data_IF_606186521303
#
_entry.id   IF_606186521303
#
_cell.length_a   1.000
_cell.length_b   1.000
_cell.length_c   1.000
_cell.angle_alpha   90.00
_cell.angle_beta   90.00
_cell.angle_gamma   90.00
#
_symmetry.space_group_name_H-M   'P 1'
#
loop_
_entity.id
_entity.type
_entity.pdbx_description
1 polymer ?
#
# COMPACT_ATOMS: atom_id res chain seq x y z
N UNK A 1 -9.45 -9.14 -6.38
CA UNK A 1 -9.57 -9.24 -8.26
C UNK A 1 -7.81 -8.65 -8.17
N UNK A 2 -7.04 -8.89 -9.22
CA UNK A 2 -6.00 -8.34 -8.98
C UNK A 2 -5.73 -7.17 -10.42
N UNK A 3 -5.31 -6.19 -9.80
CA UNK A 3 -4.94 -4.68 -11.11
C UNK A 3 -3.60 -4.58 -10.73
N UNK A 4 -3.14 -4.23 -11.99
CA UNK A 4 -1.47 -3.75 -11.80
C UNK A 4 -0.82 -5.31 -11.43
N UNK A 5 -1.14 -6.46 -10.78
CA UNK A 5 -0.35 -7.45 -10.31
C UNK A 5 -0.39 -7.05 -8.97
N UNK A 6 -1.17 -6.25 -8.85
CA UNK A 6 -1.92 -5.98 -6.81
C UNK A 6 -3.00 -6.91 -6.21
N UNK A 7 -3.40 -7.22 -5.13
CA UNK A 7 -4.52 -7.99 -4.44
C UNK A 7 -4.05 -7.40 -3.30
N UNK A 8 -5.35 -6.10 -2.98
CA UNK A 8 -5.50 -6.19 -1.87
C UNK A 8 -6.93 -6.75 -0.90
N UNK A 9 -6.20 -7.43 -0.08
CA UNK A 9 -6.86 -8.91 0.60
C UNK A 9 -7.90 -8.32 1.97
N UNK A 10 -7.12 -7.34 2.78
CA UNK A 10 -8.72 -6.86 3.65
C UNK A 10 -7.81 -5.17 4.29
N UNK A 11 -8.93 -4.92 4.82
CA UNK A 11 -8.94 -3.02 5.64
C UNK A 11 -8.33 -4.08 7.30
N UNK A 12 -6.98 -3.48 8.04
CA UNK A 12 -6.78 -3.50 9.39
C UNK A 12 -7.33 -2.70 9.84
N UNK A 13 -8.18 -3.07 10.61
CA UNK A 13 -9.44 -2.30 11.41
C UNK A 13 -8.67 -1.48 12.86
N UNK A 14 -7.64 -2.16 13.27
CA UNK A 14 -6.71 -1.88 14.23
C UNK A 14 -5.44 -1.98 13.83
N UNK A 15 -4.83 -0.60 14.17
CA UNK A 15 -3.17 -1.24 13.70
C UNK A 15 -2.22 0.08 14.59
N UNK A 16 -1.09 0.12 14.95
CA UNK A 16 -0.06 0.59 15.23
C UNK A 16 0.73 0.57 14.11
N UNK A 17 1.82 1.42 14.16
CA UNK A 17 2.50 1.84 12.56
C UNK A 17 3.87 1.28 13.22
N UNK A 18 4.41 1.54 14.53
CA UNK A 18 5.19 0.94 15.24
C UNK A 18 5.53 -0.45 15.30
N UNK A 19 4.47 -1.37 14.97
CA UNK A 19 4.91 -2.61 14.62
C UNK A 19 5.15 -2.77 12.74
N UNK A 20 5.03 -1.90 12.07
CA UNK A 20 5.36 -1.99 10.87
C UNK A 20 6.54 -1.53 10.19
N UNK A 21 7.38 -1.61 9.52
CA UNK A 21 8.75 -1.52 8.90
C UNK A 21 8.40 -0.71 7.37
N UNK A 22 8.74 0.93 7.28
CA UNK A 22 8.52 1.03 5.85
C UNK A 22 9.33 0.45 4.71
N UNK A 23 8.81 -0.22 3.75
CA UNK A 23 8.94 -0.62 3.03
C UNK A 23 10.13 -0.25 1.84
N UNK A 24 9.79 1.01 1.35
CA UNK A 24 10.78 1.64 1.06
C UNK A 24 10.80 3.56 1.64
N UNK A 25 11.82 3.26 2.19
CA UNK A 25 12.30 4.99 2.76
C UNK A 25 12.24 6.15 1.58
N UNK A 26 12.43 6.01 0.53
CA UNK A 26 12.47 6.94 -0.49
C UNK A 26 11.06 7.53 -0.96
N UNK A 27 9.88 6.40 -0.80
CA UNK A 27 8.79 6.67 -0.94
C UNK A 27 7.87 7.79 0.07
N UNK A 28 8.56 6.97 1.29
CA UNK A 28 8.33 8.23 2.42
C UNK A 28 8.96 9.19 2.36
N UNK A 29 10.16 9.64 1.59
CA UNK A 29 10.23 11.11 1.15
C UNK A 29 9.43 11.78 0.15
N UNK A 30 8.54 11.27 -0.69
CA UNK A 30 7.98 12.00 -1.72
C UNK A 30 6.66 12.58 -0.48
N UNK A 31 5.98 13.56 -0.85
CA UNK A 31 4.93 14.41 -0.19
C UNK A 31 3.35 13.14 -0.40
N UNK A 32 3.45 12.29 -0.92
CA UNK A 32 1.86 11.18 -1.12
C UNK A 32 1.46 10.85 -0.04
N UNK A 33 0.67 11.02 0.50
CA UNK A 33 0.19 10.48 1.52
C UNK A 33 -0.29 9.27 1.53
N UNK A 34 0.00 7.93 0.68
CA UNK A 34 0.01 6.21 0.90
C UNK A 34 1.65 5.89 0.71
N UNK A 35 1.45 5.22 1.97
CA UNK A 35 2.78 4.39 2.33
C UNK A 35 2.64 2.75 2.50
N UNK A 36 4.10 2.08 2.45
CA UNK A 36 4.20 0.98 2.07
C UNK A 36 4.99 0.24 3.25
N UNK A 37 4.58 -0.78 4.07
CA UNK A 37 4.99 -1.22 4.97
C UNK A 37 4.80 -2.66 4.85
N UNK A 38 5.87 -3.68 5.24
CA UNK A 38 5.85 -4.62 5.99
C UNK A 38 6.20 -4.77 7.04
N UNK A 39 5.82 -5.86 8.29
CA UNK A 39 5.37 -6.48 9.32
C UNK A 39 6.21 -7.84 9.43
N UNK A 40 7.21 -8.02 10.45
CA UNK A 40 8.20 -9.14 10.60
C UNK A 40 7.04 -10.49 10.84
N UNK A 41 7.42 -11.20 10.43
CA UNK A 41 6.98 -12.60 10.05
C UNK A 41 5.85 -12.74 9.33
N UNK A 42 5.39 -11.29 8.42
CA UNK A 42 4.28 -11.43 7.35
C UNK A 42 4.74 -11.64 5.84
N UNK A 43 4.36 -12.09 5.15
CA UNK A 43 4.64 -12.05 3.99
C UNK A 43 3.66 -10.71 3.17
N UNK A 44 2.86 -10.38 3.32
CA UNK A 44 2.14 -9.37 2.83
C UNK A 44 2.47 -8.07 2.96
N UNK A 45 2.33 -7.20 2.33
CA UNK A 45 2.60 -5.52 2.40
C UNK A 45 1.11 -4.96 3.01
N UNK A 46 1.48 -3.53 3.26
CA UNK A 46 0.93 -3.25 4.42
C UNK A 46 0.38 -1.66 3.11
N UNK A 47 -0.73 -1.06 2.86
CA UNK A 47 -0.53 0.22 2.30
C UNK A 47 -1.49 1.23 3.71
N UNK A 48 -0.77 2.25 3.92
CA UNK A 48 -1.26 3.22 5.13
C UNK A 48 -1.61 4.49 4.01
N UNK A 49 -3.33 4.77 3.83
CA UNK A 49 -3.58 6.28 3.69
C UNK A 49 -3.62 7.12 4.87
N UNK A 50 -2.32 7.64 5.00
CA UNK A 50 -2.68 8.88 5.92
C UNK A 50 -3.52 9.76 6.20
N UNK A 51 -4.06 10.59 4.86
CA UNK A 51 -4.75 11.38 4.86
C UNK A 51 -6.27 10.42 5.49
N UNK A 52 -6.78 9.03 5.10
CA UNK A 52 -7.82 8.46 5.63
C UNK A 52 -7.55 7.80 7.17
N UNK A 53 -6.41 7.72 7.57
CA UNK A 53 -5.64 6.95 8.55
C UNK A 53 -6.16 5.22 8.28
N UNK A 54 -6.25 5.13 7.02
CA UNK A 54 -6.28 3.46 7.54
C UNK A 54 -5.40 2.66 6.57
N UNK A 55 -5.10 1.29 7.04
CA UNK A 55 -4.36 0.26 6.88
C UNK A 55 -5.03 -1.08 6.07
N UNK A 56 -4.70 -1.26 5.27
CA UNK A 56 -5.33 -2.28 3.94
C UNK A 56 -3.77 -3.65 3.76
N UNK A 57 -3.84 -4.71 4.12
CA UNK A 57 -3.06 -6.07 3.87
C UNK A 57 -2.79 -6.27 2.23
N UNK A 58 -2.42 -6.14 1.48
CA UNK A 58 -1.92 -6.60 0.34
C UNK A 58 -0.99 -7.16 -0.14
N UNK A 59 -1.44 -8.12 -1.15
CA UNK A 59 -0.22 -8.96 -1.88
C UNK A 59 0.26 -8.50 -3.40
N UNK A 60 1.37 -8.86 -3.91
CA UNK A 60 1.48 -8.45 -5.28
C UNK A 60 2.61 -9.21 -5.90
N UNK A 61 2.15 -9.82 -7.11
CA UNK A 61 3.28 -10.78 -7.70
C UNK A 61 4.70 -10.15 -7.83
N UNK A 62 5.31 -11.29 -8.03
CA UNK A 62 6.78 -11.57 -7.97
C UNK A 62 7.64 -10.34 -9.11
N UNK A 63 7.11 -10.81 -10.10
CA UNK A 63 7.04 -10.13 -11.16
C UNK A 63 7.20 -8.64 -10.77
N UNK A 64 6.03 -8.17 -10.41
CA UNK A 64 5.71 -6.44 -9.85
C UNK A 64 6.64 -5.77 -8.81
N UNK A 65 7.83 -5.49 -9.87
CA UNK A 65 8.81 -4.62 -8.22
C UNK A 65 8.60 -3.49 -8.30
N UNK A 66 8.14 -3.26 -6.65
CA UNK A 66 7.82 -2.04 -6.49
C UNK A 66 9.05 -1.60 -5.98
N UNK A 67 9.78 -1.42 -7.36
CA UNK A 67 11.08 -0.27 -7.04
C UNK A 67 11.28 0.94 -7.50
N UNK A 68 10.61 1.27 -8.15
CA UNK A 68 10.56 2.55 -9.25
C UNK A 68 9.03 3.20 -8.47
N UNK A 69 9.27 4.55 -9.07
CA UNK A 69 8.13 5.59 -8.98
C UNK A 69 7.05 5.54 -10.20
N UNK A 70 7.51 4.54 -11.15
CA UNK A 70 6.43 4.05 -11.36
C UNK A 70 5.73 3.42 -11.48
N UNK A 71 5.76 2.35 -10.88
CA UNK A 71 5.13 1.10 -9.90
C UNK A 71 3.98 1.78 -9.20
N UNK A 72 4.63 2.57 -8.42
CA UNK A 72 4.15 3.63 -7.43
C UNK A 72 2.95 3.98 -8.08
N UNK A 73 2.65 4.66 -8.94
CA UNK A 73 1.43 4.82 -9.37
C UNK A 73 0.72 4.16 -10.16
N UNK A 74 0.84 3.42 -10.54
CA UNK A 74 0.00 1.94 -10.85
C UNK A 74 -0.04 1.36 -9.34
N UNK A 75 0.50 1.42 -8.52
CA UNK A 75 -0.06 1.16 -7.29
C UNK A 75 -1.01 1.80 -6.08
N UNK A 76 -0.91 2.98 -6.35
CA UNK A 76 -2.08 4.12 -5.70
C UNK A 76 -3.23 4.06 -7.19
N UNK A 77 -3.28 3.84 -8.22
CA UNK A 77 -4.06 3.74 -8.95
C UNK A 77 -5.19 2.08 -8.71
N UNK A 78 -4.50 1.24 -8.77
CA UNK A 78 -5.22 0.12 -8.25
C UNK A 78 -5.58 0.04 -6.97
N UNK A 79 -5.11 1.19 -5.59
CA UNK A 79 -5.72 0.80 -4.41
C UNK A 79 -7.24 1.97 -4.93
N UNK A 80 -6.82 2.83 -5.49
CA UNK A 80 -8.39 3.99 -5.71
C UNK A 80 -9.12 3.03 -7.11
N UNK A 81 -9.09 1.92 -7.53
CA UNK A 81 -9.90 0.89 -8.31
C UNK A 81 -10.13 -0.12 -7.90
N UNK A 82 -9.74 -0.32 -6.77
CA UNK A 82 -10.50 -1.28 -5.62
C UNK A 82 -11.57 -0.74 -4.91
N UNK A 83 -10.72 0.58 -4.19
CA UNK A 83 -11.57 1.41 -3.17
C UNK A 83 -11.60 2.62 -3.87
N UNK A 84 -12.81 3.10 -4.14
CA UNK A 84 -12.83 4.13 -4.96
C UNK A 84 -13.70 5.62 -4.58
N UNK A 85 -14.40 4.86 -3.51
CA UNK A 85 -14.82 6.11 -2.23
C UNK A 85 -13.67 7.05 -1.75
N UNK A 86 -12.36 5.91 -1.41
CA UNK A 86 -11.14 6.50 -1.12
C UNK A 86 -10.48 7.89 -1.77
N UNK A 87 -10.92 7.85 -3.19
CA UNK A 87 -10.88 8.59 -4.01
C UNK A 87 -11.29 10.01 -3.87
N UNK A 88 -12.85 9.94 -3.89
CA UNK A 88 -13.69 10.53 -3.49
C UNK A 88 -13.91 11.86 -2.47
N UNK A 89 -12.54 12.95 -2.78
CA UNK A 89 -11.83 13.24 -1.30
C UNK A 89 -12.81 14.65 -1.61
#
# INVERSE_FOLDING_TARGET
MSTYGYTFIREIESFRLDNYVPHMGWISSFPMPIKIYTKEGEINHFLHDEELDRLFEFSYDRDTHIKESYEYQNFVTAYYLQFPRNADR
#
